data_IF_145753222000
#
_entry.id   IF_145753222000
#
_cell.length_a   1.000
_cell.length_b   1.000
_cell.length_c   1.000
_cell.angle_alpha   90.00
_cell.angle_beta   90.00
_cell.angle_gamma   90.00
#
_symmetry.space_group_name_H-M   'P 1'
#
loop_
_entity.id
_entity.type
_entity.pdbx_description
1 polymer ?
#
# COMPACT_ATOMS: atom_id res chain seq x y z
N UNK A 1 14.43 4.77 13.31
CA UNK A 1 13.02 5.27 13.39
C UNK A 1 12.40 4.39 12.56
N UNK A 2 11.06 4.35 12.47
CA UNK A 2 9.82 3.57 11.56
C UNK A 2 9.26 4.60 11.02
N UNK A 3 8.97 4.65 9.59
CA UNK A 3 8.37 5.80 8.53
C UNK A 3 6.74 4.68 8.51
N UNK A 4 5.70 5.02 8.97
CA UNK A 4 4.20 5.04 7.96
C UNK A 4 4.19 5.86 7.15
N UNK A 5 4.38 5.49 5.73
CA UNK A 5 4.82 6.99 5.13
C UNK A 5 2.87 7.36 4.61
N UNK A 6 2.58 6.25 4.50
CA UNK A 6 1.18 6.05 3.29
C UNK A 6 -0.17 6.21 3.96
N UNK A 7 -0.15 6.59 5.65
CA UNK A 7 -1.60 6.32 6.46
C UNK A 7 -2.44 7.43 5.86
N UNK A 8 -2.10 8.45 6.15
CA UNK A 8 -2.68 9.84 5.90
C UNK A 8 -3.42 9.61 4.44
N UNK A 9 -2.54 9.28 3.06
CA UNK A 9 -2.90 9.47 1.86
C UNK A 9 -2.13 8.46 0.92
N UNK A 10 -2.11 8.02 -0.13
CA UNK A 10 -1.75 6.92 -1.38
C UNK A 10 -0.35 7.48 -1.84
N UNK A 11 0.35 7.60 -0.87
CA UNK A 11 1.84 8.49 -1.63
C UNK A 11 2.60 7.70 -2.55
N UNK A 12 2.93 6.27 -3.07
CA UNK A 12 2.79 5.61 -4.01
C UNK A 12 2.38 6.10 -5.10
N UNK A 13 0.61 6.40 -5.33
CA UNK A 13 -0.35 6.32 -6.09
C UNK A 13 0.02 7.77 -6.47
N UNK A 14 0.31 9.15 -5.31
CA UNK A 14 -0.30 9.93 -5.82
C UNK A 14 0.30 11.39 -5.27
N UNK A 15 2.00 11.09 -4.32
CA UNK A 15 2.53 12.01 -3.89
C UNK A 15 3.74 11.63 -4.16
N UNK A 16 4.79 10.39 -4.84
CA UNK A 16 6.01 9.98 -5.25
C UNK A 16 7.05 10.98 -5.38
N UNK A 17 6.51 11.73 -6.22
CA UNK A 17 7.90 13.23 -6.56
C UNK A 17 8.04 13.60 -5.59
N UNK A 18 7.03 14.56 -4.23
CA UNK A 18 6.32 15.05 -3.61
C UNK A 18 7.93 14.31 -2.12
N UNK A 19 7.22 13.07 -2.18
CA UNK A 19 8.08 12.57 -1.40
C UNK A 19 9.58 11.93 -1.10
N UNK A 20 9.49 12.19 -2.33
CA UNK A 20 10.90 11.69 -2.98
C UNK A 20 11.97 13.08 -2.68
N UNK A 21 11.35 14.03 -3.05
CA UNK A 21 11.51 15.76 -2.93
C UNK A 21 12.34 15.82 -1.30
N UNK A 22 11.47 15.05 -0.37
CA UNK A 22 11.45 14.95 0.71
C UNK A 22 12.63 14.55 1.20
N UNK A 23 12.53 13.16 0.78
CA UNK A 23 14.04 12.27 1.51
C UNK A 23 15.11 13.02 0.78
N UNK A 24 15.13 14.21 -0.62
CA UNK A 24 16.68 14.35 -1.08
C UNK A 24 16.58 15.79 0.55
N UNK A 25 15.71 16.25 0.61
CA UNK A 25 16.11 17.19 1.72
C UNK A 25 16.50 16.85 3.09
N UNK A 26 15.63 15.40 3.27
CA UNK A 26 16.69 14.70 4.52
C UNK A 26 15.19 14.84 5.57
N UNK A 27 13.81 15.59 5.36
CA UNK A 27 12.98 16.28 6.55
C UNK A 27 11.93 15.84 6.12
N UNK A 28 10.60 16.02 6.84
CA UNK A 28 9.41 16.44 6.27
C UNK A 28 8.95 17.32 7.83
N UNK A 29 7.90 18.26 7.28
CA UNK A 29 7.04 18.56 8.28
C UNK A 29 5.57 18.15 8.18
N UNK A 30 4.97 17.60 9.54
CA UNK A 30 3.89 16.73 9.76
C UNK A 30 3.09 17.96 10.89
N UNK A 31 2.16 18.11 10.11
CA UNK A 31 0.71 18.63 11.41
C UNK A 31 0.35 18.09 12.13
N UNK A 32 0.53 18.47 13.44
CA UNK A 32 -0.55 17.41 14.55
C UNK A 32 -1.76 17.70 14.16
N UNK A 33 -2.47 16.34 14.03
CA UNK A 33 -4.03 16.28 13.59
C UNK A 33 -4.96 17.19 14.45
N UNK A 34 -4.51 17.39 15.77
CA UNK A 34 -5.67 17.77 16.62
C UNK A 34 -5.33 19.64 16.90
N UNK A 35 -3.79 19.77 16.12
CA UNK A 35 -3.44 21.36 16.80
C UNK A 35 -2.58 21.75 15.02
N UNK A 36 -3.18 22.23 14.19
CA UNK A 36 -2.46 22.16 12.76
C UNK A 36 -1.09 23.57 13.02
N UNK A 37 -1.31 24.27 14.11
CA UNK A 37 -0.50 25.68 14.05
C UNK A 37 0.72 24.76 14.34
N UNK A 38 0.04 23.58 15.26
CA UNK A 38 2.07 23.07 16.11
C UNK A 38 2.16 21.38 15.00
N UNK A 39 3.31 22.02 14.16
CA UNK A 39 4.23 21.07 13.33
C UNK A 39 5.27 20.67 13.77
N UNK A 40 5.71 18.68 13.40
CA UNK A 40 6.40 18.37 13.45
C UNK A 40 7.96 18.72 12.44
N UNK A 41 8.84 18.50 13.31
CA UNK A 41 9.94 18.19 12.03
C UNK A 41 10.10 16.72 12.39
N UNK A 42 10.30 16.00 11.15
CA UNK A 42 10.62 14.38 10.93
C UNK A 42 11.88 14.55 10.35
N UNK A 43 13.08 13.62 11.00
CA UNK A 43 14.35 13.78 10.20
C UNK A 43 13.92 12.45 9.47
N UNK A 44 14.68 12.87 8.70
CA UNK A 44 14.89 11.77 6.83
C UNK A 44 15.87 11.35 6.85
N UNK A 45 17.10 11.55 7.76
CA UNK A 45 18.21 10.71 7.31
C UNK A 45 18.08 9.35 7.24
N UNK A 46 19.06 8.91 6.31
CA UNK A 46 18.89 7.35 6.42
C UNK A 46 19.76 6.67 7.96
N UNK A 47 20.54 7.89 8.18
CA UNK A 47 21.68 6.65 9.58
C UNK A 47 20.24 6.83 10.82
N UNK A 48 19.12 7.36 11.09
CA UNK A 48 18.48 7.44 11.89
C UNK A 48 17.47 6.61 11.56
N UNK A 49 16.71 6.74 9.98
CA UNK A 49 15.67 5.60 10.02
C UNK A 49 16.11 3.90 9.54
N UNK A 50 15.41 3.03 10.59
CA UNK A 50 15.52 1.77 10.20
C UNK A 50 14.45 1.00 8.80
N UNK A 51 13.21 1.89 8.93
CA UNK A 51 12.51 1.04 7.53
C UNK A 51 11.54 2.31 6.86
N UNK A 52 11.14 2.69 6.07
CA UNK A 52 9.90 2.98 5.26
C UNK A 52 8.87 2.25 5.01
N UNK A 53 7.93 2.14 5.70
CA UNK A 53 6.57 1.27 5.36
C UNK A 53 5.46 2.19 4.47
N UNK A 54 5.13 1.66 3.27
CA UNK A 54 4.86 2.26 2.09
C UNK A 54 3.22 1.58 1.76
N UNK A 55 1.98 1.89 2.03
CA UNK A 55 1.06 1.47 2.07
C UNK A 55 0.13 2.04 0.64
N UNK A 56 -0.48 1.39 -0.11
CA UNK A 56 -0.69 1.50 -1.61
C UNK A 56 -2.10 1.38 -2.20
N UNK A 57 -3.00 1.12 -3.00
CA UNK A 57 -3.42 0.25 -4.24
C UNK A 57 -3.33 0.36 -5.26
N UNK A 58 -1.91 1.85 -5.56
CA UNK A 58 -1.46 1.66 -6.88
C UNK A 58 0.14 2.01 -6.74
N UNK A 59 1.09 1.34 -6.48
CA UNK A 59 2.38 1.58 -6.59
C UNK A 59 2.91 2.46 -8.13
N UNK A 60 2.06 2.18 -9.05
CA UNK A 60 2.72 2.21 -10.71
C UNK A 60 3.58 3.55 -10.64
N UNK A 61 2.91 4.67 -10.05
CA UNK A 61 4.00 5.84 -10.27
C UNK A 61 5.20 6.19 -9.80
N UNK A 62 5.43 4.83 -8.84
CA UNK A 62 6.97 4.88 -7.97
C UNK A 62 7.38 4.05 -8.63
N UNK A 63 7.13 3.31 -8.57
CA UNK A 63 8.14 1.69 -9.34
C UNK A 63 9.34 2.72 -9.80
N UNK A 64 9.36 3.16 -10.83
CA UNK A 64 10.57 3.04 -11.92
C UNK A 64 11.60 4.42 -11.09
N UNK A 65 11.18 4.75 -10.07
CA UNK A 65 11.77 5.99 -8.79
C UNK A 65 12.24 5.45 -7.50
N UNK A 66 12.30 4.04 -7.58
CA UNK A 66 12.25 3.43 -5.88
C UNK A 66 14.39 3.05 -6.18
N UNK A 67 14.49 3.35 -7.15
CA UNK A 67 16.27 3.22 -7.02
C UNK A 67 16.45 4.42 -6.31
N UNK A 68 15.74 5.80 -6.35
CA UNK A 68 15.98 6.72 -5.30
C UNK A 68 15.79 6.72 -3.72
N UNK A 69 15.83 5.73 -3.31
CA UNK A 69 15.57 5.04 -2.36
C UNK A 69 16.39 3.85 -1.98
N UNK A 70 17.67 3.69 -2.22
CA UNK A 70 18.84 2.74 -2.41
C UNK A 70 19.14 2.48 -1.33
N UNK A 71 19.16 3.85 -0.24
CA UNK A 71 19.88 3.77 1.16
C UNK A 71 18.84 3.56 2.31
N UNK A 72 17.72 3.47 1.85
CA UNK A 72 16.63 3.09 2.65
C UNK A 72 16.52 1.71 2.86
N UNK A 73 15.97 0.88 3.88
CA UNK A 73 14.77 -0.14 4.25
C UNK A 73 13.55 0.10 4.11
N UNK A 74 12.98 -0.40 2.97
CA UNK A 74 11.57 -0.57 2.41
C UNK A 74 11.01 -1.45 1.87
N UNK A 75 9.36 -1.50 2.56
CA UNK A 75 8.43 -2.77 2.30
C UNK A 75 7.20 -1.92 1.54
N UNK A 76 6.54 -2.66 0.90
CA UNK A 76 5.23 -2.57 0.43
C UNK A 76 4.03 -3.42 0.78
N UNK A 77 3.22 -2.75 1.63
CA UNK A 77 1.97 -2.61 1.97
C UNK A 77 0.58 -2.85 0.71
N UNK A 78 0.30 -3.74 -0.23
CA UNK A 78 -0.02 -3.64 -1.21
C UNK A 78 -1.63 -3.77 -1.36
N UNK A 79 -2.43 -3.32 -1.12
CA UNK A 79 -4.01 -3.36 -1.42
C UNK A 79 -4.65 -3.96 -2.69
N UNK A 80 -4.36 -5.14 -2.92
CA UNK A 80 -5.36 -5.56 -3.89
C UNK A 80 -6.32 -6.69 -3.65
N UNK A 81 -7.69 -6.29 -3.95
CA UNK A 81 -8.23 -7.01 -3.86
C UNK A 81 -9.11 -7.37 -5.03
N UNK A 82 -10.52 -8.04 -5.09
CA UNK A 82 -11.29 -8.64 -6.07
C UNK A 82 -12.55 -7.50 -6.15
N UNK A 83 -12.29 -6.47 -5.84
CA UNK A 83 -13.89 -5.87 -5.78
C UNK A 83 -13.57 -4.95 -7.55
N UNK A 84 -15.32 -4.69 -7.90
CA UNK A 84 -15.61 -3.89 -9.27
C UNK A 84 -15.83 -2.42 -8.92
N UNK A 85 -15.73 -1.62 -9.94
CA UNK A 85 -15.86 -0.18 -9.92
C UNK A 85 -16.51 -0.14 -9.39
N UNK A 86 -17.72 -0.96 -8.69
CA UNK A 86 -18.69 -0.17 -7.58
C UNK A 86 -18.25 0.03 -6.14
N UNK A 87 -17.44 -0.60 -5.84
CA UNK A 87 -16.62 -0.17 -4.94
C UNK A 87 -15.25 0.64 -5.19
N UNK A 88 -14.43 0.54 -5.75
CA UNK A 88 -13.39 0.73 -6.38
C UNK A 88 -13.08 1.04 -7.85
N UNK A 89 -13.81 2.61 -8.11
CA UNK A 89 -14.00 2.91 -9.57
C UNK A 89 -13.06 3.50 -10.46
N UNK A 90 -12.06 4.53 -9.43
CA UNK A 90 -10.60 4.62 -9.68
C UNK A 90 -9.35 3.86 -9.83
N UNK A 91 -9.80 2.68 -9.79
CA UNK A 91 -8.52 1.96 -9.73
C UNK A 91 -8.36 1.15 -11.17
N UNK A 92 -7.22 0.87 -11.62
CA UNK A 92 -7.14 0.72 -12.67
C UNK A 92 -7.82 -1.22 -12.62
N UNK A 93 -7.93 -2.13 -13.78
CA UNK A 93 -8.57 -3.25 -13.66
C UNK A 93 -7.94 -4.38 -12.83
N UNK A 94 -8.35 -5.49 -12.54
CA UNK A 94 -7.91 -6.07 -11.64
C UNK A 94 -6.61 -7.07 -12.55
N UNK A 95 -6.21 -7.02 -13.50
CA UNK A 95 -5.22 -8.07 -14.07
C UNK A 95 -4.18 -6.70 -14.63
N UNK A 96 -4.48 -6.05 -14.19
CA UNK A 96 -3.37 -4.59 -14.31
C UNK A 96 -2.70 -4.42 -13.61
N UNK A 97 -3.35 -4.42 -12.33
CA UNK A 97 -2.74 -4.24 -10.68
C UNK A 97 -2.56 -5.78 -10.27
N UNK A 98 -2.64 -6.86 -10.49
CA UNK A 98 -2.01 -8.26 -10.63
C UNK A 98 -0.64 -8.26 -11.32
N UNK A 99 -0.26 -7.39 -12.88
CA UNK A 99 0.96 -7.33 -13.13
C UNK A 99 1.67 -6.20 -12.49
N UNK A 100 1.31 -5.18 -11.90
CA UNK A 100 1.27 -4.02 -11.36
C UNK A 100 2.33 -4.54 -10.02
N UNK A 101 1.52 -5.35 -9.30
CA UNK A 101 2.20 -6.31 -8.06
C UNK A 101 3.23 -7.15 -8.67
N UNK A 102 3.65 -7.87 -9.57
CA UNK A 102 4.11 -9.18 -10.07
C UNK A 102 5.76 -7.56 -10.65
N UNK A 103 5.74 -7.07 -11.02
CA UNK A 103 6.47 -5.99 -11.52
C UNK A 103 7.15 -5.10 -10.56
N UNK A 104 6.32 -4.64 -9.49
CA UNK A 104 6.68 -4.53 -7.95
C UNK A 104 7.76 -5.27 -7.55
N UNK A 105 7.12 -6.59 -7.13
CA UNK A 105 7.86 -7.98 -6.67
C UNK A 105 9.70 -7.90 -7.22
N UNK A 106 9.32 -8.14 -8.81
CA UNK A 106 10.22 -8.54 -9.51
C UNK A 106 11.59 -7.37 -9.45
N UNK A 107 11.30 -6.02 -8.94
CA UNK A 107 12.19 -5.15 -8.77
C UNK A 107 12.51 -4.71 -7.39
N UNK A 108 11.98 -5.27 -6.34
CA UNK A 108 12.34 -5.42 -5.29
C UNK A 108 12.95 -6.47 -4.52
N UNK A 109 11.98 -7.46 -4.78
CA UNK A 109 12.15 -9.06 -3.96
C UNK A 109 10.77 -8.94 -3.43
N UNK A 110 10.54 -10.21 -3.63
CA UNK A 110 9.06 -10.58 -2.75
C UNK A 110 9.02 -10.14 -1.56
N UNK A 111 9.93 -10.60 -0.66
CA UNK A 111 10.45 -10.31 0.82
C UNK A 111 9.55 -8.99 1.06
N UNK A 112 9.65 -8.37 0.21
CA UNK A 112 9.52 -6.51 0.74
C UNK A 112 8.06 -6.17 0.32
N UNK A 113 7.40 -7.32 -0.19
CA UNK A 113 5.73 -7.20 -1.08
C UNK A 113 4.72 -7.71 -0.82
N UNK A 114 4.19 -7.19 0.50
CA UNK A 114 3.21 -7.93 1.34
C UNK A 114 1.76 -7.70 0.65
N UNK A 115 1.12 -8.73 -0.33
CA UNK A 115 -0.15 -8.83 -0.51
C UNK A 115 -1.38 -8.70 0.66
N UNK A 116 -1.84 -7.07 0.40
CA UNK A 116 -3.00 -7.13 1.23
C UNK A 116 -4.31 -7.26 0.72
N UNK A 117 -4.87 -8.86 0.98
CA UNK A 117 -6.30 -8.96 1.08
C UNK A 117 -7.40 -8.19 1.67
N UNK A 118 -7.27 -7.21 1.79
CA UNK A 118 -7.72 -6.12 3.24
C UNK A 118 -8.79 -5.38 2.43
N UNK A 119 -9.83 -4.59 2.66
CA UNK A 119 -10.78 -5.01 3.68
C UNK A 119 -11.28 -6.07 2.64
N UNK A 120 -11.87 -7.83 3.26
CA UNK A 120 -13.05 -8.63 3.23
C UNK A 120 -14.01 -8.07 4.05
N UNK A 121 -15.05 -7.48 2.25
CA UNK A 121 -16.62 -7.24 2.72
C UNK A 121 -17.78 -8.64 2.70
N UNK A 122 -18.36 -8.85 3.25
CA UNK A 122 -19.87 -9.87 2.68
C UNK A 122 -20.55 -9.35 3.14
N UNK A 123 -21.56 -9.01 0.99
CA UNK A 123 -23.15 -8.69 1.12
C UNK A 123 -23.50 -9.49 0.30
N UNK A 124 -24.45 -9.60 -0.48
CA UNK A 124 -25.37 -10.25 -1.35
C UNK A 124 -24.52 -10.57 -2.68
N UNK A 125 -23.59 -9.50 -3.50
CA UNK A 125 -22.55 -9.62 -3.90
C UNK A 125 -21.59 -10.17 -3.83
N UNK A 126 -20.45 -9.86 -2.87
CA UNK A 126 -19.60 -10.41 -2.40
C UNK A 126 -19.27 -11.49 -1.05
N UNK A 127 -19.80 -12.42 -1.69
CA UNK A 127 -20.34 -13.77 -0.91
C UNK A 127 -18.90 -14.29 -0.44
N UNK A 128 -18.72 -15.24 0.69
CA UNK A 128 -18.08 -16.35 0.88
C UNK A 128 -17.39 -16.59 -0.34
N UNK A 129 -18.41 -17.16 -0.62
CA UNK A 129 -17.75 -18.05 -1.79
C UNK A 129 -17.11 -17.74 -2.89
N UNK A 130 -17.73 -16.43 -3.25
CA UNK A 130 -16.74 -15.09 -4.05
C UNK A 130 -15.69 -15.13 -3.43
N UNK A 131 -15.23 -14.89 -2.15
CA UNK A 131 -14.51 -14.52 -2.13
C UNK A 131 -13.26 -15.90 -2.01
N UNK A 132 -13.85 -16.63 -1.59
CA UNK A 132 -12.71 -18.35 -1.64
C UNK A 132 -12.30 -18.48 -3.38
N UNK A 133 -13.28 -18.43 -4.24
CA UNK A 133 -12.76 -18.09 -5.80
C UNK A 133 -12.07 -17.41 -6.31
N UNK A 134 -12.28 -15.88 -5.77
CA UNK A 134 -11.16 -14.71 -6.04
C UNK A 134 -9.94 -14.71 -5.36
N UNK A 135 -9.93 -15.25 -4.20
CA UNK A 135 -8.76 -15.59 -3.11
C UNK A 135 -8.05 -16.62 -3.85
N UNK A 136 -8.47 -17.40 -4.58
CA UNK A 136 -7.68 -19.31 -5.07
C UNK A 136 -7.12 -18.52 -6.16
N UNK A 137 -8.02 -17.83 -6.95
CA UNK A 137 -7.20 -16.98 -8.08
C UNK A 137 -6.04 -16.43 -8.29
N UNK A 138 -6.44 -15.51 -7.42
CA UNK A 138 -5.31 -14.37 -7.18
C UNK A 138 -3.99 -15.07 -6.55
N UNK A 139 -4.21 -15.90 -5.36
CA UNK A 139 -3.39 -16.25 -4.59
C UNK A 139 -2.46 -17.63 -5.72
N UNK A 140 -3.43 -17.93 -6.75
CA UNK A 140 -2.49 -18.85 -7.55
C UNK A 140 -2.03 -17.54 -8.59
N UNK A 141 -2.03 -16.51 -8.79
CA UNK A 141 -1.83 -15.37 -9.58
C UNK A 141 -0.36 -15.13 -8.87
N UNK A 142 -0.54 -14.44 -7.67
CA UNK A 142 0.55 -14.17 -6.76
C UNK A 142 2.19 -15.17 -6.00
N UNK A 143 1.59 -16.25 -6.29
CA UNK A 143 2.26 -16.92 -4.92
C UNK A 143 3.88 -17.06 -4.96
N UNK A 144 4.47 -16.61 -6.17
CA UNK A 144 6.06 -16.40 -6.46
C UNK A 144 6.32 -15.29 -6.10
N UNK A 145 5.26 -14.08 -6.36
CA UNK A 145 6.05 -12.82 -6.19
C UNK A 145 5.67 -11.93 -4.38
N UNK A 146 5.04 -12.98 -3.57
CA UNK A 146 4.91 -12.79 -2.33
C UNK A 146 4.84 -13.70 -1.12
N UNK A 147 5.84 -13.26 0.05
CA UNK A 147 5.99 -14.43 1.24
C UNK A 147 5.11 -13.91 2.14
N UNK A 148 3.94 -13.13 2.32
CA UNK A 148 2.93 -13.00 2.78
C UNK A 148 1.45 -12.02 2.65
N UNK A 149 0.53 -12.87 2.14
CA UNK A 149 -0.67 -12.23 2.62
C UNK A 149 -1.15 -11.93 3.97
N UNK A 150 -2.03 -10.82 3.95
CA UNK A 150 -2.71 -10.14 4.97
C UNK A 150 -4.32 -10.32 4.95
N UNK A 151 -5.21 -10.91 5.79
CA UNK A 151 -6.63 -10.63 5.33
C UNK A 151 -6.60 -9.56 6.78
N UNK A 152 -7.71 -8.69 6.54
CA UNK A 152 -8.80 -8.06 7.10
C UNK A 152 -10.22 -8.07 6.70
N UNK A 153 -11.20 -8.39 8.05
CA UNK A 153 -12.27 -8.41 7.53
C UNK A 153 -13.32 -7.24 8.39
N UNK A 154 -14.07 -6.32 7.70
CA UNK A 154 -15.01 -5.44 7.96
C UNK A 154 -15.63 -5.93 9.22
N UNK A 155 -15.39 -5.49 9.89
CA UNK A 155 -16.36 -5.28 11.48
C UNK A 155 -18.24 -4.35 10.86
N UNK A 156 -19.02 -5.22 11.23
CA UNK A 156 -20.33 -4.90 10.86
C UNK A 156 -20.52 -3.81 11.98
N UNK A 157 -20.43 -2.43 12.23
CA UNK A 157 -20.63 -1.46 12.80
C UNK A 157 -22.34 -1.58 13.45
N UNK A 158 -22.45 -2.05 14.64
CA UNK A 158 -23.80 -2.09 14.96
C UNK A 158 -24.24 -0.89 15.16
N UNK A 159 -23.96 0.30 15.24
CA UNK A 159 -25.06 1.19 15.40
C UNK A 159 -24.93 1.88 13.47
N UNK A 160 -24.68 1.53 12.46
CA UNK A 160 -24.99 1.48 11.39
C UNK A 160 -26.15 0.50 10.30
N UNK A 161 -27.64 1.16 10.87
CA UNK A 161 -28.27 -0.12 9.71
C UNK A 161 -28.22 -0.06 8.51
#
# INVERSE_FOLDING_TARGET
MIISASRRTDIPAFYSEWFLNRIKERYVLVPNPYNPNMISRVNLDPAVIDCIVFWTKNPAPMIDKLDRLQDYKYYFQFTLNPYGTELESKLPPLQKRIDTFKRLSDKIGREKVVWRYDPILTNEQYTVAFHQDKFVEMAFALHDYTEKCMLGFIDHYPHVR
#
